data_IF_506872654420
#
_entry.id   IF_506872654420
#
_cell.length_a   1.000
_cell.length_b   1.000
_cell.length_c   1.000
_cell.angle_alpha   90.00
_cell.angle_beta   90.00
_cell.angle_gamma   90.00
#
_symmetry.space_group_name_H-M   'P 1'
#
loop_
_entity.id
_entity.type
_entity.pdbx_description
1 polymer ?
#
# COMPACT_ATOMS: atom_id res chain seq x y z
N UNK A 1 -12.14 23.10 41.32
CA UNK A 1 -10.84 22.30 40.36
C UNK A 1 -11.38 21.16 39.28
N UNK A 2 -12.40 20.81 39.47
CA UNK A 2 -12.92 18.87 38.97
C UNK A 2 -13.52 19.79 37.70
N UNK A 3 -14.31 20.55 37.52
CA UNK A 3 -15.04 21.11 35.97
C UNK A 3 -13.82 21.73 34.83
N UNK A 4 -12.21 21.97 35.32
CA UNK A 4 -11.39 21.80 34.11
C UNK A 4 -10.27 21.10 33.63
N UNK A 5 -10.69 19.65 35.12
CA UNK A 5 -9.87 18.41 34.61
C UNK A 5 -11.02 17.89 33.40
N UNK A 6 -12.29 17.44 33.28
CA UNK A 6 -12.99 17.16 32.12
C UNK A 6 -13.19 17.82 31.40
N UNK A 7 -12.86 18.97 30.88
CA UNK A 7 -12.60 19.62 29.44
C UNK A 7 -11.48 19.49 28.54
N UNK A 8 -10.30 18.85 29.10
CA UNK A 8 -8.99 18.23 28.25
C UNK A 8 -9.36 17.14 27.99
N UNK A 9 -10.08 16.23 28.62
CA UNK A 9 -10.26 14.76 28.28
C UNK A 9 -10.93 14.36 27.03
N UNK A 10 -11.90 15.26 26.74
CA UNK A 10 -12.92 14.91 25.21
C UNK A 10 -11.96 15.11 24.23
N UNK A 11 -11.11 15.56 23.71
CA UNK A 11 -10.44 15.61 22.57
C UNK A 11 -9.53 14.32 21.81
N UNK A 12 -9.55 13.39 22.54
CA UNK A 12 -8.73 12.37 22.24
C UNK A 12 -9.85 10.78 21.73
N UNK A 13 -10.95 10.33 20.87
CA UNK A 13 -11.72 9.62 21.16
C UNK A 13 -11.29 7.96 21.49
N UNK A 14 -10.17 7.40 21.28
CA UNK A 14 -9.09 6.18 21.50
C UNK A 14 -9.08 6.47 22.95
N UNK A 15 -9.05 7.23 23.86
CA UNK A 15 -8.25 7.77 24.98
C UNK A 15 -9.40 7.21 25.89
N UNK A 16 -10.87 7.23 25.93
CA UNK A 16 -11.95 6.88 26.84
C UNK A 16 -12.02 6.20 27.30
N UNK A 17 -12.28 4.37 26.43
CA UNK A 17 -12.51 3.27 26.99
C UNK A 17 -11.33 2.82 27.98
N UNK A 18 -10.04 3.23 28.43
CA UNK A 18 -9.29 2.62 28.97
C UNK A 18 -9.15 3.74 30.83
N UNK A 19 -9.92 4.99 30.13
CA UNK A 19 -9.87 5.88 31.31
C UNK A 19 -11.20 5.66 32.46
N UNK A 20 -12.41 5.10 31.67
CA UNK A 20 -13.47 4.24 32.09
C UNK A 20 -13.36 3.38 33.03
N UNK A 21 -12.37 2.48 33.14
CA UNK A 21 -11.78 1.28 34.04
C UNK A 21 -11.26 1.58 34.87
N UNK A 22 -10.25 2.44 34.65
CA UNK A 22 -9.73 2.99 35.74
C UNK A 22 -9.90 4.04 36.91
N UNK A 23 -10.80 4.78 36.44
CA UNK A 23 -12.02 5.36 37.33
C UNK A 23 -13.05 4.90 38.45
N UNK A 24 -13.52 3.70 38.10
CA UNK A 24 -14.52 2.52 38.20
C UNK A 24 -13.28 1.81 39.32
N UNK A 25 -12.18 1.53 39.05
CA UNK A 25 -11.29 0.38 40.10
C UNK A 25 -10.92 1.72 41.13
N UNK A 26 -10.73 3.36 40.98
CA UNK A 26 -10.36 4.09 41.95
C UNK A 26 -11.57 4.91 43.03
N UNK A 27 -12.97 4.38 42.23
CA UNK A 27 -14.44 4.76 43.47
C UNK A 27 -14.01 3.43 43.59
N UNK A 28 -13.91 2.17 43.32
CA UNK A 28 -14.50 1.07 44.60
C UNK A 28 -13.20 0.68 45.99
N UNK A 29 -11.65 1.52 45.45
CA UNK A 29 -11.18 1.56 46.55
C UNK A 29 -11.04 2.65 47.57
N UNK A 30 -11.72 3.71 47.16
CA UNK A 30 -12.16 4.92 48.14
C UNK A 30 -12.94 4.24 48.93
N UNK A 31 -14.03 3.70 48.47
CA UNK A 31 -15.20 2.67 49.45
C UNK A 31 -14.70 1.89 50.67
N UNK A 32 -13.30 1.38 50.49
CA UNK A 32 -12.68 0.46 51.57
C UNK A 32 -11.98 1.29 52.26
N UNK A 33 -11.73 2.36 52.20
CA UNK A 33 -9.97 2.87 53.11
C UNK A 33 -11.10 4.66 53.19
N UNK A 34 -11.63 4.96 54.15
CA UNK A 34 -11.47 6.30 54.26
C UNK A 34 -10.58 7.33 54.65
N UNK A 35 -9.38 6.70 55.28
CA UNK A 35 -8.42 7.51 55.77
C UNK A 35 -7.07 7.46 54.83
N UNK A 36 -7.03 7.30 53.80
CA UNK A 36 -5.97 7.19 52.45
C UNK A 36 -5.91 8.71 52.53
N UNK A 37 -4.73 8.94 53.07
CA UNK A 37 -3.94 10.73 52.61
C UNK A 37 -4.36 11.14 51.07
N UNK A 38 -4.29 11.85 50.80
CA UNK A 38 -4.29 12.77 48.94
C UNK A 38 -3.11 12.71 48.84
N UNK A 39 -1.73 12.86 49.45
CA UNK A 39 -0.47 12.78 48.95
C UNK A 39 0.01 11.85 48.03
N UNK A 40 -0.60 10.06 49.11
CA UNK A 40 0.00 9.39 48.49
C UNK A 40 -0.91 8.61 47.24
N UNK A 41 -1.94 9.13 47.23
CA UNK A 41 -2.68 9.14 45.74
C UNK A 41 -2.29 9.86 44.65
N UNK A 42 -1.55 11.36 45.07
CA UNK A 42 -1.12 12.36 44.17
C UNK A 42 0.29 11.58 43.85
N UNK A 43 0.90 11.12 44.33
CA UNK A 43 2.43 10.23 44.36
C UNK A 43 1.79 9.18 43.23
N UNK A 44 1.29 8.16 43.45
CA UNK A 44 0.55 7.02 42.71
C UNK A 44 -0.01 7.61 41.17
N UNK A 45 -0.39 8.87 41.00
CA UNK A 45 -0.86 9.25 40.00
C UNK A 45 0.35 9.65 39.02
N UNK A 46 1.33 10.34 40.05
CA UNK A 46 2.36 10.66 39.08
C UNK A 46 3.92 9.61 38.69
N UNK A 47 3.30 8.36 38.87
CA UNK A 47 4.18 7.49 38.53
C UNK A 47 3.54 6.48 37.27
N UNK A 48 2.28 7.07 36.66
CA UNK A 48 1.67 6.18 35.90
C UNK A 48 1.50 7.41 35.05
N UNK A 49 2.15 8.86 34.98
CA UNK A 49 2.14 9.58 33.39
C UNK A 49 3.37 9.88 32.97
N UNK A 50 4.23 9.31 33.71
CA UNK A 50 5.69 8.63 33.05
C UNK A 50 5.56 8.35 31.82
N UNK A 51 6.16 8.84 30.76
CA UNK A 51 5.98 7.92 28.99
C UNK A 51 6.96 6.77 29.64
N UNK A 52 6.36 5.64 29.14
CA UNK A 52 7.24 4.40 29.18
C UNK A 52 8.87 4.56 28.79
N UNK A 53 9.83 4.44 29.25
CA UNK A 53 11.07 4.01 28.24
C UNK A 53 10.51 3.57 27.14
N UNK A 54 10.74 4.27 25.56
CA UNK A 54 10.86 3.64 24.79
C UNK A 54 11.82 2.71 24.43
N UNK A 55 11.87 1.54 24.78
CA UNK A 55 13.08 0.53 24.26
C UNK A 55 13.20 0.80 22.83
N UNK A 56 14.48 1.44 22.42
CA UNK A 56 15.11 1.56 21.50
C UNK A 56 14.99 0.14 20.62
N UNK A 57 14.31 -0.03 19.73
CA UNK A 57 14.38 -1.37 18.82
C UNK A 57 16.04 -1.12 18.44
N UNK A 58 16.48 -2.12 18.74
CA UNK A 58 17.95 -2.23 18.46
C UNK A 58 17.76 -2.90 16.98
N UNK A 59 18.11 -1.78 15.74
CA UNK A 59 17.97 -2.20 14.51
C UNK A 59 18.73 -3.15 14.51
N UNK A 60 18.29 -4.53 14.17
CA UNK A 60 19.30 -5.42 14.17
C UNK A 60 19.14 -5.45 12.46
N UNK A 61 20.66 -5.01 12.41
CA UNK A 61 21.03 -5.07 10.64
C UNK A 61 21.91 -6.26 10.38
N UNK A 62 20.27 -7.35 10.05
CA UNK A 62 20.67 -8.29 9.32
C UNK A 62 21.60 -7.91 8.16
N UNK A 63 22.32 -8.58 7.43
CA UNK A 63 23.05 -8.06 5.90
C UNK A 63 21.71 -8.31 5.08
N UNK A 64 20.88 -7.54 4.73
CA UNK A 64 20.07 -7.04 4.09
C UNK A 64 20.58 -7.25 2.24
N UNK A 65 20.76 -8.60 2.15
CA UNK A 65 21.20 -9.48 1.36
C UNK A 65 19.72 -9.54 0.15
N UNK A 66 19.88 -8.19 -0.52
CA UNK A 66 18.89 -7.74 -1.41
C UNK A 66 18.70 -9.11 -2.29
N UNK A 67 17.23 -10.35 -2.45
CA UNK A 67 17.63 -11.40 -3.25
C UNK A 67 16.80 -10.29 -4.48
N UNK A 68 15.91 -9.27 -4.56
CA UNK A 68 15.21 -9.41 -5.62
C UNK A 68 16.16 -9.06 -6.75
N UNK A 69 17.63 -8.37 -7.23
CA UNK A 69 18.18 -8.61 -8.40
C UNK A 69 18.51 -9.80 -8.85
N UNK A 70 18.00 -10.81 -8.32
CA UNK A 70 17.91 -12.10 -8.97
C UNK A 70 16.70 -12.38 -9.93
N UNK A 71 15.45 -11.62 -9.76
CA UNK A 71 14.49 -11.86 -10.16
C UNK A 71 14.76 -11.15 -11.47
N UNK A 72 14.11 -12.15 -12.50
CA UNK A 72 14.07 -11.46 -14.16
C UNK A 72 12.53 -11.36 -14.79
N UNK A 73 11.83 -10.22 -14.22
CA UNK A 73 10.44 -10.61 -14.84
C UNK A 73 9.90 -10.57 -16.06
N UNK A 74 10.93 -10.22 -16.73
CA UNK A 74 10.59 -10.69 -18.79
C UNK A 74 10.76 -12.24 -19.35
N UNK A 75 11.69 -13.08 -18.14
CA UNK A 75 11.80 -14.51 -18.56
C UNK A 75 10.33 -15.06 -18.42
N UNK A 76 9.84 -15.48 -20.09
CA UNK A 76 8.60 -16.30 -20.47
C UNK A 76 7.38 -15.10 -21.05
N UNK A 77 8.22 -13.70 -21.19
CA UNK A 77 7.04 -13.10 -22.07
C UNK A 77 6.93 -13.23 -23.37
N UNK A 78 8.27 -14.31 -24.07
CA UNK A 78 8.52 -14.89 -25.31
C UNK A 78 8.10 -16.03 -25.30
N UNK A 79 8.18 -16.60 -26.64
CA UNK A 79 7.85 -18.24 -27.07
C UNK A 79 6.12 -18.84 -26.13
N UNK A 80 5.68 -17.87 -26.05
CA UNK A 80 4.05 -18.51 -25.91
C UNK A 80 4.25 -18.59 -23.97
N UNK A 81 4.89 -17.81 -23.28
CA UNK A 81 5.17 -18.58 -22.08
C UNK A 81 4.33 -17.66 -21.36
N UNK A 82 3.75 -16.74 -21.95
CA UNK A 82 2.14 -15.96 -21.41
C UNK A 82 2.43 -15.14 -20.53
N UNK A 83 3.93 -15.27 -19.52
CA UNK A 83 3.42 -14.43 -18.33
C UNK A 83 3.95 -13.02 -18.42
N UNK A 84 2.88 -12.22 -17.28
CA UNK A 84 2.99 -10.77 -17.30
C UNK A 84 4.25 -10.33 -16.39
N UNK A 85 4.74 -9.67 -17.01
CA UNK A 85 6.05 -9.14 -16.48
C UNK A 85 5.52 -8.03 -15.46
N UNK A 86 4.51 -7.12 -15.62
CA UNK A 86 3.98 -5.57 -14.94
C UNK A 86 4.22 -5.62 -13.22
N UNK A 87 4.36 -4.47 -13.17
CA UNK A 87 4.93 -4.66 -11.51
C UNK A 87 3.47 -4.89 -10.47
N UNK A 88 3.92 -6.24 -9.49
CA UNK A 88 2.78 -6.56 -8.78
C UNK A 88 3.65 -6.74 -7.15
N UNK A 89 2.68 -6.76 -6.71
CA UNK A 89 3.15 -7.29 -5.11
C UNK A 89 2.88 -9.18 -5.18
N UNK A 90 3.96 -10.01 -4.42
CA UNK A 90 3.05 -11.32 -3.98
C UNK A 90 1.91 -11.71 -3.80
N UNK A 91 1.09 -12.41 -4.72
CA UNK A 91 -0.47 -12.92 -4.53
C UNK A 91 -1.22 -11.49 -4.71
N UNK A 92 -0.60 -10.36 -5.30
CA UNK A 92 -1.15 -8.80 -5.54
C UNK A 92 -2.37 -9.31 -6.37
N UNK A 93 -3.89 -8.64 -6.44
CA UNK A 93 -4.69 -8.65 -7.24
C UNK A 93 -4.60 -7.37 -8.43
N UNK A 94 -3.90 -6.45 -8.21
CA UNK A 94 -3.52 -5.74 -8.97
C UNK A 94 -2.30 -6.00 -9.49
N UNK A 95 -2.06 -6.12 -11.37
CA UNK A 95 -0.62 -5.95 -11.98
C UNK A 95 -0.62 -5.14 -13.30
N UNK A 96 0.07 -4.50 -12.53
CA UNK A 96 0.18 -3.01 -13.92
C UNK A 96 1.11 -3.51 -14.55
N UNK A 97 0.48 -3.47 -15.96
CA UNK A 97 1.14 -4.18 -17.47
C UNK A 97 0.81 -3.36 -18.11
N UNK A 98 2.03 -3.47 -18.98
CA UNK A 98 1.68 -3.08 -21.20
C UNK A 98 0.97 -3.92 -21.66
N UNK A 99 0.23 -3.23 -22.40
CA UNK A 99 -0.79 -3.77 -23.11
C UNK A 99 -0.22 -3.36 -24.75
N UNK A 100 -0.24 -4.47 -25.15
CA UNK A 100 0.11 -4.42 -26.79
C UNK A 100 -1.20 -4.37 -27.68
N UNK A 101 -1.23 -4.31 -29.60
CA UNK A 101 -1.77 -3.94 -30.10
C UNK A 101 -1.60 -5.55 -30.63
N UNK A 102 -2.71 -6.45 -30.28
CA UNK A 102 -3.04 -7.68 -31.06
C UNK A 102 -2.99 -9.30 -29.80
N UNK A 103 -2.37 -10.55 -30.17
CA UNK A 103 -3.23 -11.48 -29.16
C UNK A 103 -1.82 -11.72 -28.62
N UNK A 104 -1.98 -11.09 -26.99
CA UNK A 104 -1.52 -11.88 -26.12
C UNK A 104 -2.05 -11.87 -24.59
N UNK A 105 -2.13 -13.02 -24.54
CA UNK A 105 -3.25 -13.42 -23.20
C UNK A 105 -2.66 -12.57 -22.22
N UNK A 106 -1.43 -12.48 -21.52
CA UNK A 106 -1.35 -11.30 -20.36
C UNK A 106 -1.10 -9.95 -21.03
N UNK A 107 -1.54 -9.73 -22.06
CA UNK A 107 -1.68 -8.27 -22.66
C UNK A 107 0.38 -8.12 -23.22
N UNK A 108 1.41 -8.44 -22.35
CA UNK A 108 2.33 -8.29 -23.42
C UNK A 108 3.27 -9.48 -23.73
N UNK A 109 3.94 -9.37 -25.10
CA UNK A 109 4.66 -9.76 -25.49
C UNK A 109 6.04 -9.65 -25.90
N UNK A 110 7.62 -10.04 -25.20
CA UNK A 110 8.42 -9.53 -25.75
C UNK A 110 9.01 -9.65 -27.34
N UNK A 111 8.52 -11.09 -27.70
CA UNK A 111 9.00 -11.63 -29.59
C UNK A 111 8.23 -10.40 -30.46
N UNK A 112 7.23 -9.93 -30.11
CA UNK A 112 7.04 -9.13 -30.83
C UNK A 112 6.81 -7.96 -30.90
N UNK A 113 6.87 -7.51 -31.73
CA UNK A 113 7.08 -6.20 -32.60
C UNK A 113 5.59 -4.75 -32.54
N UNK A 114 4.99 -5.38 -31.82
CA UNK A 114 3.79 -4.45 -32.02
C UNK A 114 3.80 -3.06 -30.56
N UNK A 115 3.24 -2.28 -31.16
CA UNK A 115 2.83 -0.65 -30.43
C UNK A 115 2.17 -0.95 -29.46
N UNK A 116 2.81 -0.39 -28.08
CA UNK A 116 1.85 -0.56 -26.82
C UNK A 116 0.25 0.44 -26.90
N UNK A 117 -0.51 -0.26 -26.34
CA UNK A 117 -1.62 0.24 -26.24
C UNK A 117 -2.19 1.40 -24.98
N UNK A 118 -1.34 0.66 -24.23
CA UNK A 118 -2.01 1.64 -22.77
C UNK A 118 -1.33 0.62 -21.38
N UNK A 119 -1.55 1.18 -20.62
CA UNK A 119 -1.16 0.30 -18.91
C UNK A 119 -2.58 -0.07 -18.53
N UNK A 120 -2.84 -1.26 -18.44
CA UNK A 120 -4.29 -2.11 -17.49
C UNK A 120 -3.55 -2.46 -16.35
N UNK A 121 -4.69 -2.42 -15.22
CA UNK A 121 -4.58 -2.95 -13.93
C UNK A 121 -4.44 -4.44 -13.54
N UNK A 122 -5.30 -5.15 -14.12
CA UNK A 122 -5.34 -6.73 -14.28
C UNK A 122 -4.77 -7.55 -15.23
N UNK A 123 -4.36 -8.38 -15.01
CA UNK A 123 -3.92 -9.19 -15.56
C UNK A 123 -3.54 -10.37 -15.33
N UNK A 124 -3.72 -11.65 -16.13
CA UNK A 124 -3.59 -13.18 -15.53
C UNK A 124 -1.95 -13.85 -16.13
N UNK A 125 -1.32 -14.20 -15.61
CA UNK A 125 0.11 -14.58 -15.96
C UNK A 125 0.14 -16.55 -15.94
N UNK A 126 0.66 -16.58 -17.12
CA UNK A 126 1.04 -17.92 -17.23
C UNK A 126 -0.50 -18.31 -17.88
N UNK A 127 -1.69 -17.89 -18.52
CA UNK A 127 -2.77 -18.28 -19.04
C UNK A 127 -2.50 -19.11 -20.67
N UNK A 128 -3.28 -19.46 -20.62
CA UNK A 128 -3.51 -20.06 -22.23
C UNK A 128 -4.61 -19.32 -22.80
N UNK A 129 -4.77 -19.61 -24.26
CA UNK A 129 -5.90 -18.93 -25.21
C UNK A 129 -4.88 -17.37 -25.97
N UNK A 130 -5.86 -17.69 -26.69
CA UNK A 130 -5.94 -16.54 -27.92
C UNK A 130 -6.07 -15.18 -27.34
N UNK A 131 -6.77 -14.72 -26.84
CA UNK A 131 -7.44 -13.22 -26.50
C UNK A 131 -7.19 -12.60 -25.10
N UNK A 132 -6.81 -13.60 -24.06
CA UNK A 132 -6.74 -13.13 -22.46
C UNK A 132 -7.85 -12.84 -21.85
N UNK A 133 -7.64 -12.97 -20.59
CA UNK A 133 -9.17 -12.94 -19.61
C UNK A 133 -9.40 -11.41 -19.51
N UNK A 134 -8.14 -10.79 -19.39
CA UNK A 134 -7.78 -9.63 -18.35
C UNK A 134 -7.36 -8.30 -19.56
N UNK A 135 -6.80 -7.47 -19.00
CA UNK A 135 -6.52 -6.03 -20.13
C UNK A 135 -7.24 -4.90 -20.16
N UNK A 136 -7.90 -4.84 -18.85
CA UNK A 136 -9.50 -3.97 -18.56
C UNK A 136 -9.14 -2.62 -18.53
N UNK A 137 -9.44 -1.14 -18.40
CA UNK A 137 -9.12 -0.21 -18.24
C UNK A 137 -8.05 0.45 -18.59
N UNK A 138 -7.25 0.36 -19.46
CA UNK A 138 -5.94 1.04 -20.06
C UNK A 138 -5.80 2.32 -19.70
N UNK A 139 -4.77 2.68 -19.53
CA UNK A 139 -4.51 4.35 -18.84
C UNK A 139 -3.36 4.34 -19.90
N UNK A 140 -3.25 5.26 -20.55
CA UNK A 140 -1.95 5.81 -21.31
C UNK A 140 -1.47 7.54 -21.31
N UNK A 141 -0.77 7.24 -20.86
CA UNK A 141 0.00 9.05 -21.18
C UNK A 141 0.28 9.18 -22.29
N UNK A 142 -0.33 10.51 -22.82
CA UNK A 142 -0.43 11.14 -23.91
C UNK A 142 0.25 12.42 -23.72
N UNK A 143 1.48 13.26 -24.26
CA UNK A 143 1.33 14.38 -24.48
C UNK A 143 1.27 14.99 -26.05
N UNK A 144 0.67 16.11 -25.39
CA UNK A 144 -0.21 16.86 -26.33
C UNK A 144 0.27 17.90 -26.72
N UNK A 145 0.80 18.49 -27.86
CA UNK A 145 1.85 19.81 -27.70
C UNK A 145 1.19 20.77 -28.47
N UNK A 146 -0.36 20.44 -28.60
CA UNK A 146 -1.25 21.69 -28.88
C UNK A 146 -2.45 22.19 -28.05
N UNK A 147 -2.61 21.45 -26.68
CA UNK A 147 -3.39 21.87 -25.65
C UNK A 147 -4.06 20.20 -25.00
N UNK A 148 -4.56 20.75 -24.15
CA UNK A 148 -5.80 19.45 -24.17
C UNK A 148 -6.81 18.83 -25.03
N UNK A 149 -7.26 19.69 -25.64
CA UNK A 149 -7.69 19.46 -26.97
C UNK A 149 -7.64 18.74 -28.27
N UNK A 150 -6.09 18.90 -28.52
CA UNK A 150 -5.53 18.10 -30.13
C UNK A 150 -4.98 16.63 -29.31
N UNK A 151 -5.47 16.16 -28.52
CA UNK A 151 -4.79 14.48 -28.00
C UNK A 151 -5.56 13.63 -28.29
N UNK A 152 -5.09 12.48 -29.00
CA UNK A 152 -5.62 11.52 -29.55
C UNK A 152 -6.21 11.11 -29.00
N UNK A 153 -7.75 11.21 -28.95
CA UNK A 153 -8.18 9.91 -27.75
C UNK A 153 -8.52 8.36 -28.08
N UNK A 154 -8.62 8.32 -29.80
CA UNK A 154 -8.47 6.96 -30.25
C UNK A 154 -6.83 6.17 -29.79
N UNK A 155 -7.43 4.57 -29.61
CA UNK A 155 -6.52 3.93 -29.61
C UNK A 155 -5.26 4.35 -30.52
N UNK A 156 -5.59 4.14 -31.65
CA UNK A 156 -4.39 3.75 -32.95
C UNK A 156 -3.31 5.39 -32.60
N UNK A 157 -4.40 6.39 -32.63
CA UNK A 157 -3.62 7.99 -32.32
C UNK A 157 -2.96 7.81 -30.99
N UNK A 158 -2.85 6.91 -29.62
CA UNK A 158 -2.40 7.13 -28.54
C UNK A 158 -0.79 6.13 -28.41
N UNK A 159 -1.14 4.76 -29.36
CA UNK A 159 -0.14 4.03 -29.29
C UNK A 159 1.29 4.52 -29.51
N UNK A 160 2.14 3.72 -28.77
CA UNK A 160 3.63 4.06 -29.17
C UNK A 160 4.32 2.80 -29.32
N UNK A 161 5.53 2.16 -29.94
CA UNK A 161 6.33 2.13 -29.87
C UNK A 161 7.09 1.68 -29.14
N UNK A 162 7.70 0.95 -28.41
CA UNK A 162 8.88 0.36 -27.58
C UNK A 162 10.08 1.16 -28.19
N UNK A 163 11.33 1.85 -27.46
CA UNK A 163 12.12 1.84 -27.74
C UNK A 163 13.36 0.42 -27.89
N UNK A 164 13.89 0.10 -29.24
CA UNK A 164 14.58 -0.80 -30.00
C UNK A 164 15.63 -1.32 -28.48
N UNK A 165 15.64 -2.55 -27.58
CA UNK A 165 17.20 -3.09 -26.62
C UNK A 165 16.69 -2.44 -25.13
N UNK A 166 14.98 -1.72 -25.32
CA UNK A 166 14.85 -1.34 -23.57
C UNK A 166 14.15 -2.44 -22.62
N UNK A 167 14.28 -3.57 -23.27
CA UNK A 167 13.56 -4.59 -22.66
C UNK A 167 14.78 -5.21 -21.70
#
# INVERSE_FOLDING_TARGET
MIKIVLRSLQRNHLVAGLACFFLGALYFEWQLNPHLSTSKLKQALRTYTAPAPATRHSNFTLPNKDLTRHVRPLIGTANNGNVCPGASIPFGMVKINPDIIGVSPPGYAADVDQPIRGFSMMHDSGTGGVLGSYGNFEIMPVICPDGFNSCPTWNTGRTKYRVPGSD
#
